data_IF_853494213025
#
_entry.id   IF_853494213025
#
_cell.length_a   1.000
_cell.length_b   1.000
_cell.length_c   1.000
_cell.angle_alpha   90.00
_cell.angle_beta   90.00
_cell.angle_gamma   90.00
#
_symmetry.space_group_name_H-M   'P 1'
#
loop_
_entity.id
_entity.type
_entity.pdbx_description
1 polymer ?
#
# COMPACT_ATOMS: atom_id res chain seq x y z
N UNK A 1 43.44 -44.49 34.64
CA UNK A 1 42.85 -42.80 34.70
C UNK A 1 41.99 -43.06 33.13
N UNK A 2 40.74 -43.19 33.37
CA UNK A 2 39.91 -42.96 31.58
C UNK A 2 39.14 -41.21 31.83
N UNK A 3 39.99 -40.83 30.35
CA UNK A 3 39.11 -39.79 30.37
C UNK A 3 37.90 -39.49 29.50
N UNK A 4 36.87 -39.34 30.01
CA UNK A 4 35.90 -39.01 28.83
C UNK A 4 35.46 -38.41 28.34
N UNK A 5 35.44 -38.18 26.99
CA UNK A 5 35.14 -37.01 26.49
C UNK A 5 34.04 -36.75 26.13
N UNK A 6 33.31 -35.69 26.50
CA UNK A 6 32.01 -35.02 26.38
C UNK A 6 31.93 -34.53 25.35
N UNK A 7 31.40 -34.98 24.36
CA UNK A 7 30.92 -34.01 22.90
C UNK A 7 29.70 -34.04 23.04
N UNK A 8 29.73 -32.18 23.04
CA UNK A 8 28.81 -31.26 22.52
C UNK A 8 28.28 -31.36 21.32
N UNK A 9 26.83 -31.96 21.50
CA UNK A 9 26.36 -32.04 19.93
C UNK A 9 25.31 -30.65 19.96
N UNK A 10 25.69 -29.55 19.30
CA UNK A 10 24.82 -28.32 18.75
C UNK A 10 24.04 -28.89 17.53
N UNK A 11 22.71 -28.94 18.35
CA UNK A 11 21.74 -28.72 17.18
C UNK A 11 21.52 -27.49 16.96
N UNK A 12 22.14 -27.28 15.63
CA UNK A 12 21.87 -26.28 15.06
C UNK A 12 20.56 -26.18 14.42
N UNK A 13 18.98 -25.58 15.11
CA UNK A 13 18.25 -25.42 14.18
C UNK A 13 18.20 -24.47 13.05
N UNK A 14 18.54 -24.82 12.10
CA UNK A 14 18.23 -24.65 10.41
C UNK A 14 16.64 -23.82 10.74
N UNK A 15 15.50 -22.93 10.88
CA UNK A 15 14.93 -22.54 10.45
C UNK A 15 14.97 -22.42 9.16
N UNK A 16 14.46 -23.50 8.15
CA UNK A 16 14.05 -23.77 6.92
C UNK A 16 12.79 -22.82 6.90
N UNK A 17 12.98 -21.43 6.02
CA UNK A 17 12.52 -20.40 5.98
C UNK A 17 11.90 -21.12 4.31
N UNK A 18 11.15 -22.29 4.22
CA UNK A 18 10.75 -22.29 3.19
C UNK A 18 9.62 -21.25 2.66
N UNK A 19 10.28 -20.44 1.48
CA UNK A 19 9.01 -19.74 0.68
C UNK A 19 8.34 -20.58 0.29
N UNK A 20 6.76 -20.60 0.88
CA UNK A 20 5.91 -21.33 0.46
C UNK A 20 5.30 -20.31 -0.43
N UNK A 21 5.84 -20.13 -2.12
CA UNK A 21 5.44 -19.54 -2.97
C UNK A 21 3.65 -19.49 -2.81
N UNK A 22 3.20 -18.53 -2.62
CA UNK A 22 1.79 -18.32 -3.10
C UNK A 22 0.78 -18.24 -1.05
N UNK A 23 1.55 -18.60 -0.16
CA UNK A 23 1.44 -18.29 1.41
C UNK A 23 1.65 -16.64 1.97
N UNK A 24 0.84 -16.16 2.75
CA UNK A 24 0.69 -14.86 3.13
C UNK A 24 0.90 -15.17 4.45
N UNK A 25 1.63 -14.26 5.58
CA UNK A 25 1.32 -13.97 7.02
C UNK A 25 1.68 -12.27 6.85
N UNK A 26 0.15 -11.43 7.23
CA UNK A 26 -0.07 -10.55 7.53
C UNK A 26 0.43 -9.57 8.79
N UNK A 27 1.47 -9.23 9.55
CA UNK A 27 1.58 -8.88 10.95
C UNK A 27 1.48 -7.37 11.01
N UNK A 28 0.32 -7.11 11.81
CA UNK A 28 0.12 -5.34 11.55
C UNK A 28 -0.40 -4.98 13.31
N UNK A 29 -0.04 -3.86 13.74
CA UNK A 29 0.04 -3.19 14.85
C UNK A 29 -0.36 -1.55 14.32
N UNK A 30 -0.75 -0.78 15.84
CA UNK A 30 -1.34 0.49 15.32
C UNK A 30 -1.36 1.12 17.00
N UNK A 31 -1.38 2.52 16.63
CA UNK A 31 -1.55 2.87 18.28
C UNK A 31 -3.27 3.27 18.63
N UNK A 32 -4.02 3.23 17.97
CA UNK A 32 -5.21 3.23 18.35
C UNK A 32 -6.07 2.03 18.19
N UNK A 33 -5.04 0.77 18.20
CA UNK A 33 -5.61 -0.51 18.63
C UNK A 33 -5.94 -1.04 19.70
N UNK A 34 -7.18 -0.98 19.95
CA UNK A 34 -7.71 -1.31 21.02
C UNK A 34 -7.89 -3.40 21.57
N UNK A 35 -7.00 -3.83 22.63
CA UNK A 35 -7.78 -4.97 22.62
C UNK A 35 -9.15 -5.66 22.42
N UNK A 36 -9.45 -6.39 21.81
CA UNK A 36 -11.28 -7.12 21.34
C UNK A 36 -11.55 -6.21 20.19
N UNK A 37 -10.83 -5.01 19.36
CA UNK A 37 -11.33 -4.59 18.37
C UNK A 37 -11.14 -5.35 17.03
N UNK A 38 -11.78 -4.97 16.25
CA UNK A 38 -12.26 -6.01 14.95
C UNK A 38 -11.31 -4.96 13.82
N UNK A 39 -10.30 -5.56 13.25
CA UNK A 39 -9.74 -5.26 12.44
C UNK A 39 -10.46 -5.88 10.66
N UNK A 40 -10.99 -5.55 9.70
CA UNK A 40 -11.08 -5.76 8.42
C UNK A 40 -9.89 -5.33 7.35
N UNK A 41 -10.01 -6.42 6.72
CA UNK A 41 -9.43 -6.76 5.49
C UNK A 41 -10.63 -7.03 4.51
N UNK A 42 -10.16 -5.96 3.98
CA UNK A 42 -10.97 -5.35 2.23
C UNK A 42 -10.63 -5.14 1.00
N UNK A 43 -10.98 -5.44 -0.23
CA UNK A 43 -10.44 -5.19 -1.53
C UNK A 43 -10.95 -3.96 -1.24
N UNK A 44 -9.53 -3.26 -2.46
CA UNK A 44 -9.90 -1.88 -2.46
C UNK A 44 -10.96 -1.58 -3.46
N UNK A 45 -11.02 -2.43 -4.67
CA UNK A 45 -12.23 -2.19 -5.90
C UNK A 45 -13.54 -2.80 -5.20
N UNK A 46 -13.90 -3.40 -4.14
CA UNK A 46 -15.21 -3.94 -4.01
C UNK A 46 -16.01 -3.27 -3.12
N UNK A 47 -15.99 -2.01 -3.03
CA UNK A 47 -16.95 -1.42 -2.14
C UNK A 47 -17.10 -1.59 -0.41
N UNK A 48 -15.46 -1.97 -0.28
CA UNK A 48 -15.44 -2.22 0.90
C UNK A 48 -16.01 -4.03 1.41
N UNK A 49 -16.04 -4.51 0.47
CA UNK A 49 -16.50 -6.17 0.81
C UNK A 49 -15.64 -6.97 2.17
N UNK A 50 -15.50 -7.49 2.82
CA UNK A 50 -14.86 -7.87 3.85
C UNK A 50 -14.32 -8.95 3.25
N UNK A 51 -12.93 -9.41 3.10
CA UNK A 51 -12.13 -10.47 2.54
C UNK A 51 -11.78 -11.48 3.99
N UNK A 52 -11.52 -10.82 4.94
CA UNK A 52 -10.93 -11.39 6.40
C UNK A 52 -11.20 -10.63 7.42
N UNK A 53 -11.21 -11.23 8.80
CA UNK A 53 -11.41 -9.89 9.79
C UNK A 53 -10.32 -10.88 10.63
N UNK A 54 -9.85 -9.93 11.62
CA UNK A 54 -8.79 -10.21 12.88
C UNK A 54 -9.17 -9.66 14.25
N UNK A 55 -9.08 -10.17 15.33
CA UNK A 55 -9.53 -9.40 16.11
C UNK A 55 -8.02 -9.08 17.02
N UNK A 56 -8.33 -7.99 17.32
CA UNK A 56 -6.90 -7.24 17.80
C UNK A 56 -6.39 -8.01 19.38
N UNK A 57 -5.46 -8.51 19.66
CA UNK A 57 -4.70 -8.47 20.71
C UNK A 57 -3.51 -8.15 21.19
N UNK A 58 -2.64 -7.51 22.34
CA UNK A 58 -2.09 -6.82 22.77
C UNK A 58 -1.45 -5.66 21.59
N UNK A 59 -2.75 -5.12 21.25
CA UNK A 59 -2.15 -3.98 20.56
C UNK A 59 -1.83 -4.48 19.07
N UNK A 60 -1.98 -6.13 18.58
CA UNK A 60 -1.76 -6.52 17.28
C UNK A 60 -2.55 -6.97 16.75
N UNK A 61 -2.86 -7.01 15.62
CA UNK A 61 -3.70 -8.49 14.30
C UNK A 61 -2.76 -9.05 13.72
N UNK A 62 -3.47 -9.78 13.20
CA UNK A 62 -2.71 -10.81 11.85
C UNK A 62 -3.87 -11.58 11.20
N UNK A 63 -3.31 -11.45 9.85
CA UNK A 63 -4.29 -12.68 8.85
C UNK A 63 -3.28 -13.43 8.28
N UNK A 64 -3.64 -15.03 7.88
CA UNK A 64 -2.91 -15.72 7.21
C UNK A 64 -3.45 -16.43 5.94
N UNK A 65 -2.85 -16.61 5.00
CA UNK A 65 -3.86 -17.53 4.06
C UNK A 65 -3.16 -17.50 2.71
N UNK A 66 -3.88 -17.82 1.48
CA UNK A 66 -3.01 -17.87 0.34
C UNK A 66 -3.25 -17.04 -1.04
N UNK A 67 -2.40 -16.34 -1.56
CA UNK A 67 -2.26 -15.46 -2.69
C UNK A 67 -1.98 -16.33 -3.71
N UNK A 68 -3.10 -16.74 -4.13
CA UNK A 68 -2.75 -16.96 -6.09
C UNK A 68 -2.41 -15.63 -7.26
N UNK A 69 -2.78 -14.24 -6.87
CA UNK A 69 -2.14 -13.42 -7.52
C UNK A 69 -2.11 -12.31 -6.53
N UNK A 70 -1.29 -11.39 -7.04
CA UNK A 70 -1.44 -9.98 -6.53
C UNK A 70 -2.40 -9.16 -6.22
N UNK A 71 -3.05 -8.58 -4.51
CA UNK A 71 -4.35 -8.05 -4.78
C UNK A 71 -3.99 -6.89 -4.27
N UNK A 72 -4.59 -5.69 -4.51
CA UNK A 72 -4.86 -4.54 -3.88
C UNK A 72 -6.22 -4.19 -2.82
N UNK A 73 -5.57 -4.11 -1.16
CA UNK A 73 -6.63 -4.32 -0.19
C UNK A 73 -6.18 -3.06 0.85
N UNK A 74 -7.49 -3.14 1.59
CA UNK A 74 -7.11 -1.87 2.69
C UNK A 74 -7.65 -2.50 4.15
N UNK A 75 -6.85 -2.61 4.94
CA UNK A 75 -7.34 -2.79 6.29
C UNK A 75 -7.27 -1.22 6.82
N UNK A 76 -8.83 -1.79 7.69
CA UNK A 76 -9.55 -0.78 8.81
C UNK A 76 -9.73 -1.48 10.00
N UNK A 77 -9.89 -0.34 10.92
CA UNK A 77 -10.96 -0.89 12.18
C UNK A 77 -12.09 -0.61 12.10
N UNK A 78 -12.76 -1.34 12.87
CA UNK A 78 -14.01 -0.92 12.64
C UNK A 78 -14.76 0.18 13.47
N UNK A 79 -13.92 0.46 14.49
CA UNK A 79 -13.88 1.81 15.29
C UNK A 79 -13.88 2.60 14.65
N UNK A 80 -13.06 2.90 13.75
CA UNK A 80 -12.21 4.13 12.47
C UNK A 80 -12.23 3.67 11.34
N UNK A 81 -13.30 3.20 10.73
CA UNK A 81 -13.53 3.17 9.14
C UNK A 81 -12.70 4.21 7.98
N UNK A 82 -12.54 5.56 8.25
CA UNK A 82 -11.46 6.66 7.94
C UNK A 82 -10.17 6.27 7.95
N UNK A 83 -9.48 5.61 8.90
CA UNK A 83 -8.47 5.61 8.84
C UNK A 83 -8.26 4.02 8.10
N UNK A 84 -7.91 4.25 7.34
CA UNK A 84 -7.50 2.85 6.16
C UNK A 84 -6.09 2.91 5.56
N UNK A 85 -5.26 1.91 5.74
CA UNK A 85 -4.44 1.85 5.05
C UNK A 85 -4.67 0.71 3.83
N UNK A 86 -3.85 1.25 2.77
CA UNK A 86 -4.07 0.45 1.06
C UNK A 86 -2.48 -0.69 1.61
N UNK A 87 -2.86 -1.37 0.84
CA UNK A 87 -1.82 -2.42 0.89
C UNK A 87 -1.86 -3.51 0.19
N UNK A 88 -0.84 -4.03 -0.81
CA UNK A 88 -0.79 -5.26 -1.44
C UNK A 88 -0.87 -6.88 -0.84
N UNK A 89 -1.82 -7.34 -1.26
CA UNK A 89 -1.83 -9.23 -0.32
C UNK A 89 -1.18 -9.76 -1.37
N UNK A 90 -0.01 -10.22 -1.05
CA UNK A 90 1.02 -11.40 -2.30
C UNK A 90 1.62 -12.29 -1.35
N UNK A 91 2.31 -13.16 -1.73
CA UNK A 91 3.17 -14.35 -0.77
C UNK A 91 4.54 -13.32 -0.03
N UNK A 92 4.11 -14.06 0.79
CA UNK A 92 5.24 -13.34 1.79
C UNK A 92 4.68 -12.96 3.24
N UNK A 93 5.68 -12.47 3.94
CA UNK A 93 5.10 -11.62 4.91
C UNK A 93 5.23 -9.80 4.78
N UNK A 94 3.93 -9.68 5.52
CA UNK A 94 3.70 -8.36 5.34
C UNK A 94 3.68 -7.52 6.52
N UNK A 95 4.12 -6.29 6.71
CA UNK A 95 3.87 -5.89 8.01
C UNK A 95 3.38 -4.15 7.77
N UNK A 96 2.17 -4.21 8.73
CA UNK A 96 1.40 -2.98 8.23
C UNK A 96 1.56 -2.59 10.09
N UNK A 97 1.65 -0.42 9.89
CA UNK A 97 1.54 -0.48 11.08
C UNK A 97 0.56 0.88 10.69
N UNK A 98 -0.82 0.86 11.62
CA UNK A 98 -2.03 1.98 11.91
C UNK A 98 -1.54 3.03 12.07
N UNK A 99 -0.99 4.37 12.06
CA UNK A 99 -0.65 5.13 12.51
C UNK A 99 -1.78 6.34 12.78
N UNK A 100 -1.87 7.22 13.75
CA UNK A 100 -2.91 8.52 13.96
C UNK A 100 -3.61 9.50 12.43
N UNK A 101 -1.75 9.14 11.98
CA UNK A 101 -1.84 10.03 10.62
C UNK A 101 -1.67 9.28 9.89
N UNK A 102 -2.57 9.65 7.97
CA UNK A 102 -1.99 8.62 7.29
C UNK A 102 -0.72 8.78 6.51
N UNK A 103 -0.04 9.87 6.72
CA UNK A 103 1.27 10.12 6.55
C UNK A 103 2.37 9.15 7.42
N UNK A 104 1.75 8.83 8.51
CA UNK A 104 2.55 7.99 9.43
C UNK A 104 2.53 6.44 9.53
N UNK A 105 1.71 6.26 8.62
CA UNK A 105 1.00 4.72 8.19
C UNK A 105 2.18 4.07 7.05
N UNK A 106 2.42 2.88 7.70
CA UNK A 106 3.50 2.42 7.03
C UNK A 106 3.17 0.55 6.27
N UNK A 107 3.91 0.32 5.12
CA UNK A 107 3.80 -0.88 4.94
C UNK A 107 4.68 -1.50 4.20
N UNK A 108 4.80 -2.60 4.29
CA UNK A 108 6.32 -3.37 3.93
C UNK A 108 6.43 -4.92 4.24
N UNK A 109 7.55 -5.31 3.46
CA UNK A 109 7.98 -6.70 4.15
C UNK A 109 7.80 -7.50 2.67
N UNK A 110 7.59 -7.06 1.52
CA UNK A 110 7.12 -7.83 0.31
C UNK A 110 7.52 -6.80 -0.44
N UNK A 111 7.87 -7.12 -1.73
CA UNK A 111 8.13 -6.40 -3.06
C UNK A 111 7.06 -5.55 -3.39
N UNK A 112 6.08 -5.83 -3.47
CA UNK A 112 5.01 -4.58 -4.08
C UNK A 112 4.94 -3.81 -3.13
N UNK A 113 4.89 -4.57 -1.49
CA UNK A 113 4.05 -2.99 -0.41
C UNK A 113 5.48 -2.47 0.12
N UNK A 114 6.72 -2.71 0.05
CA UNK A 114 7.43 -1.99 -0.14
C UNK A 114 8.24 -0.84 -1.38
N UNK A 115 7.67 -0.85 -2.58
CA UNK A 115 7.24 -0.27 -3.58
C UNK A 115 5.74 0.91 -3.15
N UNK A 116 4.99 -0.07 -3.05
CA UNK A 116 4.08 0.73 -2.91
C UNK A 116 4.18 2.35 -1.62
N UNK A 117 5.12 1.70 -0.09
CA UNK A 117 5.38 2.40 0.80
C UNK A 117 6.22 3.70 -0.02
N UNK A 118 7.39 3.51 -0.96
CA UNK A 118 7.97 4.03 -1.66
C UNK A 118 7.38 5.60 -2.60
N UNK A 119 5.78 5.30 -3.06
CA UNK A 119 5.69 5.87 -3.68
C UNK A 119 4.58 6.50 -3.13
N UNK A 120 4.24 6.23 -1.90
CA UNK A 120 3.32 6.78 -0.73
C UNK A 120 3.97 8.08 -0.29
N UNK A 121 5.27 7.56 0.21
CA UNK A 121 6.03 8.70 0.91
C UNK A 121 5.99 9.92 0.05
N UNK A 122 6.41 9.55 -1.30
CA UNK A 122 7.07 10.63 -2.37
C UNK A 122 5.60 11.20 -2.46
N UNK A 123 4.48 11.10 -2.80
CA UNK A 123 3.39 11.60 -3.01
C UNK A 123 2.56 12.30 -1.96
N UNK A 124 2.12 11.27 -0.81
CA UNK A 124 1.16 11.43 0.33
C UNK A 124 0.96 13.08 0.73
N UNK A 125 2.20 13.95 0.57
CA UNK A 125 2.53 15.70 0.76
C UNK A 125 1.72 16.04 0.12
N UNK A 126 2.02 15.66 -1.55
CA UNK A 126 0.75 16.25 -2.67
C UNK A 126 -0.58 16.25 -2.58
N UNK A 127 -1.08 14.78 -2.26
CA UNK A 127 -2.62 14.64 -1.63
C UNK A 127 -3.32 15.51 -1.08
N UNK A 128 -2.45 15.86 0.23
CA UNK A 128 -2.87 16.40 1.79
C UNK A 128 -2.69 18.06 0.71
N UNK A 129 -2.04 18.44 0.54
CA UNK A 129 -2.00 20.04 -0.29
C UNK A 129 -3.05 19.95 -1.09
N UNK A 130 -3.37 19.16 -2.08
CA UNK A 130 -4.46 19.05 -2.77
C UNK A 130 -5.86 19.06 -2.21
N UNK A 131 -6.00 18.01 -1.28
CA UNK A 131 -7.11 18.48 -0.51
C UNK A 131 -7.33 19.42 0.59
N UNK A 132 -5.89 20.15 1.03
CA UNK A 132 -6.04 21.64 1.64
C UNK A 132 -6.95 22.61 0.60
N UNK A 133 -6.03 22.76 -0.16
CA UNK A 133 -6.53 23.76 -1.02
C UNK A 133 -8.05 23.38 -1.60
N UNK A 134 -8.54 22.20 -1.89
CA UNK A 134 -9.55 22.20 -2.82
C UNK A 134 -10.60 22.09 -1.30
N UNK A 135 -10.60 22.08 -0.19
CA UNK A 135 -11.22 22.52 0.94
C UNK A 135 -11.48 24.29 1.08
N UNK A 136 -10.85 24.82 0.89
CA UNK A 136 -10.82 25.85 0.56
C UNK A 136 -11.72 26.96 -0.45
N UNK A 137 -11.64 26.04 -1.47
CA UNK A 137 -12.21 26.45 -2.57
C UNK A 137 -14.05 26.81 -2.25
N UNK A 138 -14.12 25.61 -1.52
CA UNK A 138 -15.42 25.80 -0.75
C UNK A 138 -16.02 26.71 0.11
N UNK A 139 -14.98 27.49 0.93
CA UNK A 139 -15.45 28.64 1.27
C UNK A 139 -15.91 29.70 0.37
N UNK A 140 -16.56 30.03 0.65
CA UNK A 140 -17.70 31.05 -0.45
C UNK A 140 -17.18 32.09 0.04
N UNK A 141 -16.54 32.36 0.74
CA UNK A 141 -15.92 34.01 1.46
C UNK A 141 -14.72 34.22 0.21
N UNK A 142 -13.70 33.49 -0.50
CA UNK A 142 -13.16 33.51 -1.52
C UNK A 142 -13.71 34.32 -2.49
N UNK A 143 -13.15 35.23 -2.53
CA UNK A 143 -13.32 36.36 -4.64
C UNK A 143 -12.80 35.15 -5.59
N UNK A 144 -13.21 35.62 -6.80
CA UNK A 144 -12.50 35.02 -8.11
C UNK A 144 -11.36 35.39 -7.94
N UNK A 145 -10.46 35.97 -8.05
CA UNK A 145 -8.90 35.98 -7.95
C UNK A 145 -8.58 34.98 -7.32
N UNK A 146 -8.90 35.05 -5.92
CA UNK A 146 -8.54 34.07 -5.05
C UNK A 146 -9.29 32.30 -5.34
N UNK A 147 -10.18 32.43 -6.21
CA UNK A 147 -10.55 30.77 -6.26
C UNK A 147 -9.70 30.43 -7.43
N UNK A 148 -9.32 31.35 -8.20
CA UNK A 148 -8.03 31.06 -9.49
C UNK A 148 -6.63 30.81 -9.08
N UNK A 149 -6.46 31.52 -7.92
CA UNK A 149 -5.17 31.45 -7.63
C UNK A 149 -4.95 29.73 -6.65
N UNK A 150 -6.40 29.36 -6.42
CA UNK A 150 -6.29 27.94 -5.96
C UNK A 150 -6.28 27.08 -6.81
N UNK A 151 -7.06 27.03 -7.82
CA UNK A 151 -7.26 26.15 -8.80
C UNK A 151 -5.82 26.14 -9.52
N UNK A 152 -5.09 27.53 -10.18
CA UNK A 152 -3.51 26.72 -10.90
C UNK A 152 -2.75 26.47 -10.00
N UNK A 153 -2.86 26.43 -8.23
CA UNK A 153 -1.93 25.63 -7.55
C UNK A 153 -2.54 23.76 -7.44
N UNK A 154 -3.18 23.87 -7.65
CA UNK A 154 -3.85 22.33 -7.62
C UNK A 154 -3.46 21.88 -9.38
N UNK A 155 -3.56 22.53 -9.87
CA UNK A 155 -3.47 22.14 -11.16
C UNK A 155 -1.83 21.91 -11.43
N UNK A 156 -0.99 22.86 -11.05
CA UNK A 156 0.38 22.76 -10.59
C UNK A 156 1.19 21.17 -10.03
N UNK A 157 0.12 21.16 -8.59
CA UNK A 157 0.14 19.94 -7.53
C UNK A 157 -0.09 18.38 -8.31
N UNK A 158 -1.06 18.59 -9.26
CA UNK A 158 -1.71 17.17 -9.87
C UNK A 158 -0.63 17.44 -11.33
N UNK A 159 -0.14 18.22 -11.69
CA UNK A 159 0.81 17.96 -12.68
C UNK A 159 2.51 17.75 -11.96
N UNK A 160 2.87 18.06 -10.94
CA UNK A 160 4.08 17.28 -9.94
C UNK A 160 3.45 15.65 -10.08
N UNK A 161 2.26 15.19 -9.20
CA UNK A 161 2.05 13.72 -8.88
C UNK A 161 2.00 13.17 -10.00
N UNK A 162 1.39 13.59 -11.48
CA UNK A 162 1.40 12.93 -12.76
C UNK A 162 3.02 12.87 -13.04
N UNK A 163 4.05 13.67 -13.20
CA UNK A 163 5.54 13.28 -13.03
C UNK A 163 5.70 12.37 -12.48
N UNK A 164 5.44 12.04 -10.87
CA UNK A 164 6.45 11.28 -10.38
C UNK A 164 5.39 9.63 -10.36
N UNK A 165 4.20 10.12 -11.07
CA UNK A 165 3.64 8.81 -11.32
C UNK A 165 4.27 7.87 -12.58
N UNK A 166 4.23 8.50 -14.21
CA UNK A 166 4.98 8.79 -15.04
C UNK A 166 6.18 7.88 -15.04
N UNK A 167 7.28 8.55 -13.86
CA UNK A 167 8.57 8.03 -13.72
C UNK A 167 8.63 6.82 -13.28
N UNK A 168 7.91 6.83 -11.86
CA UNK A 168 7.76 5.06 -11.09
C UNK A 168 7.03 3.99 -11.78
N UNK A 169 6.15 4.65 -12.96
CA UNK A 169 5.69 3.20 -13.70
C UNK A 169 6.65 3.18 -14.79
N UNK A 170 7.69 3.79 -15.08
CA UNK A 170 8.58 4.27 -16.21
C UNK A 170 9.45 3.18 -15.68
N UNK A 171 10.08 3.39 -14.49
CA UNK A 171 10.94 2.40 -13.61
C UNK A 171 10.69 1.02 -13.45
N UNK A 172 9.16 0.64 -13.25
CA UNK A 172 8.71 -0.52 -13.23
C UNK A 172 7.84 -1.23 -14.14
N UNK A 173 8.10 -0.39 -15.69
CA UNK A 173 7.24 -0.96 -16.79
C UNK A 173 7.40 -2.87 -17.08
N UNK A 174 8.34 -3.24 -16.27
CA UNK A 174 8.42 -4.98 -16.76
C UNK A 174 8.29 -5.42 -15.35
N UNK A 175 7.29 -4.95 -14.31
CA UNK A 175 6.27 -5.84 -13.31
C UNK A 175 5.20 -4.95 -12.66
N UNK A 176 4.61 -5.54 -11.83
CA UNK A 176 3.64 -5.94 -11.56
C UNK A 176 3.06 -4.24 -10.55
N UNK A 177 4.16 -3.85 -10.40
CA UNK A 177 3.59 -2.50 -9.92
C UNK A 177 3.47 -1.34 -11.04
N UNK A 178 4.45 -1.26 -12.05
CA UNK A 178 4.14 -0.23 -13.26
C UNK A 178 3.11 -0.45 -13.77
N UNK A 179 2.25 -1.78 -13.60
CA UNK A 179 1.16 -2.55 -14.62
C UNK A 179 -0.06 -1.62 -13.39
N UNK A 180 -0.15 -1.75 -12.02
CA UNK A 180 -0.67 -1.84 -11.08
C UNK A 180 -1.13 0.06 -11.12
N UNK A 181 0.02 1.12 -11.18
CA UNK A 181 0.38 2.28 -10.97
C UNK A 181 -0.87 2.90 -12.73
N UNK A 182 -0.42 2.03 -13.51
CA UNK A 182 -0.98 2.67 -15.07
C UNK A 182 -2.45 2.38 -14.87
N UNK A 183 -2.40 1.49 -14.01
CA UNK A 183 -4.57 0.62 -14.21
C UNK A 183 -4.99 1.45 -13.25
N UNK A 184 -4.50 1.79 -12.04
CA UNK A 184 -5.70 2.37 -10.70
C UNK A 184 -5.56 4.00 -10.92
N UNK A 185 -4.26 4.73 -11.47
CA UNK A 185 -4.17 5.80 -11.53
C UNK A 185 -4.08 6.20 -12.75
N UNK A 186 -4.90 5.58 -14.04
CA UNK A 186 -5.05 5.77 -15.38
C UNK A 186 -5.85 7.59 -15.58
N UNK A 187 -6.43 8.02 -14.78
CA UNK A 187 -7.19 8.80 -14.81
C UNK A 187 -6.10 10.27 -14.50
N UNK A 188 -4.95 10.36 -13.50
CA UNK A 188 -4.57 10.96 -13.37
C UNK A 188 -3.00 10.77 -14.75
N UNK A 189 -2.98 10.38 -15.60
CA UNK A 189 -1.85 10.17 -16.89
C UNK A 189 -2.93 10.76 -17.51
N UNK A 190 -1.72 11.66 -18.79
CA UNK A 190 -2.26 11.77 -19.73
C UNK A 190 -2.56 10.64 -20.53
N UNK A 191 -3.67 10.79 -21.56
CA UNK A 191 -4.03 9.30 -22.42
C UNK A 191 -2.92 9.00 -23.37
N UNK A 192 -2.10 9.92 -24.16
CA UNK A 192 -1.24 9.83 -24.94
C UNK A 192 -0.07 8.91 -24.46
N UNK A 193 0.70 9.28 -23.41
CA UNK A 193 1.35 9.02 -22.38
C UNK A 193 1.01 7.82 -22.14
N UNK A 194 0.35 7.44 -21.67
CA UNK A 194 -0.46 6.15 -20.62
C UNK A 194 -0.37 4.74 -22.09
N UNK A 195 -0.60 5.43 -23.03
CA UNK A 195 -0.87 4.19 -24.16
C UNK A 195 0.63 3.99 -24.67
N UNK A 196 1.65 4.99 -24.85
CA UNK A 196 3.27 5.02 -25.20
C UNK A 196 3.39 3.77 -23.80
N UNK A 197 3.03 3.96 -22.80
CA UNK A 197 3.83 3.30 -21.52
C UNK A 197 3.40 1.79 -21.66
N UNK A 198 2.06 1.22 -21.84
CA UNK A 198 1.32 0.30 -22.06
C UNK A 198 1.60 -0.14 -23.19
N UNK A 199 2.15 0.40 -24.16
CA UNK A 199 2.92 -0.45 -25.78
C UNK A 199 4.03 -1.14 -25.41
N UNK A 200 4.81 -0.33 -24.07
CA UNK A 200 6.21 -1.10 -23.39
C UNK A 200 5.92 -1.74 -22.74
N UNK A 201 4.97 -1.83 -22.47
CA UNK A 201 4.37 -3.16 -21.06
C UNK A 201 4.20 -4.36 -21.41
N UNK A 202 4.82 -5.54 -20.96
CA UNK A 202 5.04 -6.96 -21.33
C UNK A 202 3.69 -7.32 -21.38
N UNK A 203 2.92 -8.22 -22.78
CA UNK A 203 1.56 -8.20 -22.89
C UNK A 203 0.94 -8.91 -21.59
N UNK A 204 1.42 -9.85 -20.61
CA UNK A 204 1.04 -10.51 -19.71
C UNK A 204 1.06 -9.27 -18.63
N UNK A 205 1.46 -8.41 -18.22
CA UNK A 205 1.08 -7.40 -17.13
C UNK A 205 -0.29 -6.49 -17.53
N UNK A 206 -0.39 -6.42 -18.81
CA UNK A 206 -1.25 -5.50 -19.50
C UNK A 206 -2.63 -6.13 -19.33
N UNK A 207 -2.98 -7.21 -19.36
CA UNK A 207 -4.03 -7.78 -18.71
C UNK A 207 -4.00 -7.95 -17.02
N UNK A 208 -3.12 -7.82 -16.05
CA UNK A 208 -3.28 -7.82 -14.93
C UNK A 208 -4.71 -7.10 -13.96
N UNK A 209 -5.12 -7.91 -13.73
CA UNK A 209 -5.94 -6.87 -12.58
C UNK A 209 -5.36 -7.37 -10.70
N UNK A 210 -6.03 -6.10 -9.89
CA UNK A 210 -5.22 -6.40 -8.48
C UNK A 210 -6.58 -6.55 -7.17
#
# INVERSE_FOLDING_TARGET
>A
MRKDTITVLTAASMMLAACQSGSFKISGSGEKLVDGDTVIMARADSEGQPVDTAVVKDGKFEFEGKADSTRFCIVFSTKDREAQLPFFVEGGNIRLYMADSPLTMEVGGTTMNNKWQDFVDETAGIGLDINRLASRLYDTKADHQARQEIMDSITELNKMFEEILISKATKNINNEFGAFLLTYYNRFINRDKRHELEQKMPGELRKKTF
#
